data_IF_665749628729
#
_entry.id   IF_665749628729
#
_cell.length_a   1.000
_cell.length_b   1.000
_cell.length_c   1.000
_cell.angle_alpha   90.00
_cell.angle_beta   90.00
_cell.angle_gamma   90.00
#
_symmetry.space_group_name_H-M   'P 1'
#
loop_
_entity.id
_entity.type
_entity.pdbx_description
1 polymer ?
#
# COMPACT_ATOMS: atom_id res chain seq x y z
N UNK A 1 -38.06 -45.10 39.20
CA UNK A 1 -37.46 -44.48 37.48
C UNK A 1 -37.15 -43.39 37.82
N UNK A 2 -35.64 -43.05 38.04
CA UNK A 2 -34.88 -41.56 37.74
C UNK A 2 -35.16 -40.94 36.46
N UNK A 3 -35.55 -40.14 36.39
CA UNK A 3 -35.39 -39.10 35.13
C UNK A 3 -34.09 -38.63 34.92
N UNK A 4 -33.52 -38.74 34.01
CA UNK A 4 -32.31 -38.39 33.32
C UNK A 4 -32.23 -37.22 33.23
N UNK A 5 -31.15 -36.50 33.83
CA UNK A 5 -30.67 -34.76 33.66
C UNK A 5 -29.79 -34.91 32.08
N UNK A 6 -30.91 -34.19 31.62
CA UNK A 6 -30.08 -33.34 30.55
C UNK A 6 -28.85 -32.48 31.17
N UNK A 7 -27.67 -33.16 31.22
CA UNK A 7 -26.53 -32.45 31.45
C UNK A 7 -26.41 -31.32 29.81
N UNK A 8 -26.57 -30.09 29.89
CA UNK A 8 -26.30 -29.17 28.47
C UNK A 8 -24.68 -29.19 28.80
N UNK A 9 -24.47 -29.66 27.28
CA UNK A 9 -22.84 -29.47 26.96
C UNK A 9 -23.13 -28.21 25.87
N UNK A 10 -22.32 -26.89 27.27
CA UNK A 10 -21.93 -26.11 27.23
C UNK A 10 -20.05 -26.20 26.75
N UNK A 11 -20.46 -26.57 25.18
CA UNK A 11 -19.04 -26.54 24.24
C UNK A 11 -17.99 -25.15 24.74
N UNK A 12 -17.29 -25.81 25.92
CA UNK A 12 -15.77 -24.62 26.18
C UNK A 12 -15.65 -24.56 24.89
N UNK A 13 -15.06 -23.70 24.64
CA UNK A 13 -14.32 -22.67 23.50
C UNK A 13 -12.76 -23.52 23.50
N UNK A 14 -12.64 -24.41 22.91
CA UNK A 14 -11.16 -24.83 22.50
C UNK A 14 -10.09 -23.59 22.72
N UNK A 15 -8.83 -23.52 23.19
CA UNK A 15 -8.13 -22.84 23.54
C UNK A 15 -7.40 -22.90 22.35
N UNK A 16 -7.38 -23.18 21.05
CA UNK A 16 -7.15 -22.38 19.96
C UNK A 16 -7.92 -21.77 19.51
N UNK A 17 -9.80 -22.18 19.45
CA UNK A 17 -10.24 -21.10 18.96
C UNK A 17 -10.56 -19.56 19.64
N UNK A 18 -10.25 -19.49 20.91
CA UNK A 18 -9.82 -18.24 21.76
C UNK A 18 -8.54 -17.83 21.25
N UNK A 19 -7.91 -18.43 20.97
CA UNK A 19 -6.28 -17.99 20.82
C UNK A 19 -6.25 -17.32 19.02
N UNK A 20 -7.40 -18.39 18.35
CA UNK A 20 -7.72 -17.76 16.60
C UNK A 20 -8.27 -15.96 16.90
N UNK A 21 -9.55 -16.29 17.69
CA UNK A 21 -10.29 -14.50 18.06
C UNK A 21 -9.21 -13.33 18.68
N UNK A 22 -8.68 -13.75 19.59
CA UNK A 22 -7.69 -12.88 19.77
C UNK A 22 -6.59 -12.37 18.92
N UNK A 23 -5.75 -13.41 17.99
CA UNK A 23 -5.25 -12.85 16.81
C UNK A 23 -6.22 -12.22 15.58
N UNK A 24 -7.17 -12.50 15.41
CA UNK A 24 -8.09 -11.61 14.66
C UNK A 24 -8.62 -10.06 14.63
N UNK A 25 -8.54 -9.87 16.55
CA UNK A 25 -8.51 -8.92 16.82
C UNK A 25 -7.43 -7.38 16.18
N UNK A 26 -6.31 -8.34 16.17
CA UNK A 26 -5.18 -7.71 15.94
C UNK A 26 -4.88 -7.68 14.45
N UNK A 27 -5.65 -8.50 13.23
CA UNK A 27 -5.13 -8.67 11.80
C UNK A 27 -4.59 -7.72 10.76
N UNK A 28 -5.84 -7.01 11.05
CA UNK A 28 -6.29 -5.56 10.74
C UNK A 28 -4.55 -4.63 10.34
N UNK A 29 -4.40 -4.34 12.16
CA UNK A 29 -3.27 -3.60 12.31
C UNK A 29 -2.00 -4.32 12.04
N UNK A 30 -1.80 -5.90 12.41
CA UNK A 30 -0.49 -6.81 11.49
C UNK A 30 -0.37 -6.41 9.95
N UNK A 31 -1.60 -6.74 9.76
CA UNK A 31 -1.52 -6.34 7.90
C UNK A 31 -0.98 -4.78 7.37
N UNK A 32 -1.66 -4.33 8.18
CA UNK A 32 -1.57 -2.79 7.41
C UNK A 32 0.17 -2.67 7.96
N UNK A 33 0.53 -2.84 9.03
CA UNK A 33 2.43 -2.87 9.13
C UNK A 33 3.34 -3.39 7.86
N UNK A 34 2.46 -4.95 8.01
CA UNK A 34 3.39 -5.73 6.85
C UNK A 34 3.18 -5.52 5.30
N UNK A 35 2.13 -4.34 5.14
CA UNK A 35 1.47 -3.85 3.66
C UNK A 35 3.14 -2.32 3.71
N UNK A 36 2.57 -2.01 4.15
CA UNK A 36 4.00 -0.44 4.37
C UNK A 36 5.59 -1.31 4.33
N UNK A 37 5.41 -2.06 4.77
CA UNK A 37 7.05 -3.11 4.99
C UNK A 37 7.26 -3.41 3.31
N UNK A 38 5.95 -3.86 3.12
CA UNK A 38 6.43 -4.93 1.76
C UNK A 38 5.96 -4.54 0.30
N UNK A 39 4.85 -3.19 0.63
CA UNK A 39 4.51 -2.54 -0.97
C UNK A 39 3.43 -4.24 -1.58
N UNK A 40 3.50 -5.08 -0.87
CA UNK A 40 2.44 -6.04 -1.91
C UNK A 40 1.74 -6.35 -1.04
N UNK A 41 0.65 -6.64 -1.38
CA UNK A 41 -0.80 -7.40 -0.60
C UNK A 41 -0.49 -9.00 -0.21
N UNK A 42 0.21 -10.02 -1.35
CA UNK A 42 -0.03 -11.12 -1.01
C UNK A 42 1.22 -11.22 0.10
N UNK A 43 2.22 -10.51 -0.14
CA UNK A 43 3.06 -10.68 1.01
C UNK A 43 2.97 -10.23 2.08
N UNK A 44 1.74 -9.24 2.16
CA UNK A 44 1.63 -8.96 3.79
C UNK A 44 1.09 -9.85 4.02
N UNK A 45 -0.02 -10.33 3.78
CA UNK A 45 -1.20 -11.66 4.12
C UNK A 45 0.37 -13.00 4.36
N UNK A 46 1.22 -13.69 3.76
CA UNK A 46 2.15 -14.22 4.06
C UNK A 46 2.85 -14.03 5.15
N UNK A 47 3.00 -12.55 5.59
CA UNK A 47 3.77 -12.00 6.73
C UNK A 47 3.10 -12.21 7.76
N UNK A 48 1.61 -11.87 8.25
CA UNK A 48 0.40 -12.04 9.10
C UNK A 48 0.34 -13.51 9.36
N UNK A 49 -0.23 -14.71 8.30
CA UNK A 49 0.03 -15.65 8.37
C UNK A 49 1.31 -16.47 9.23
N UNK A 50 2.60 -15.98 8.41
CA UNK A 50 3.76 -16.84 9.36
C UNK A 50 4.04 -16.40 10.73
N UNK A 51 3.01 -14.87 11.24
CA UNK A 51 2.97 -14.55 12.21
C UNK A 51 1.44 -15.41 13.11
N UNK A 52 0.67 -16.08 12.91
CA UNK A 52 0.20 -16.64 13.23
C UNK A 52 0.76 -18.09 13.46
N UNK A 53 1.21 -18.12 12.58
CA UNK A 53 2.39 -19.82 12.63
C UNK A 53 3.23 -19.94 13.86
N UNK A 54 3.89 -18.39 14.18
CA UNK A 54 4.56 -18.15 15.19
C UNK A 54 4.23 -18.39 16.44
N UNK A 55 3.05 -17.57 16.70
CA UNK A 55 1.86 -17.53 17.91
C UNK A 55 1.80 -18.95 18.29
N UNK A 56 0.71 -19.43 17.04
CA UNK A 56 0.21 -21.15 17.52
C UNK A 56 1.22 -22.25 18.27
N UNK A 57 2.96 -22.17 17.84
CA UNK A 57 3.52 -22.77 18.33
C UNK A 57 4.16 -22.22 19.54
N UNK A 58 3.86 -20.89 20.12
CA UNK A 58 4.24 -20.11 21.27
C UNK A 58 3.14 -20.46 22.19
N UNK A 59 1.92 -20.25 21.96
CA UNK A 59 0.63 -20.03 22.50
C UNK A 59 0.52 -18.86 23.64
N UNK A 60 -0.46 -18.26 23.55
CA UNK A 60 -0.97 -16.93 24.45
C UNK A 60 -0.48 -16.81 25.94
N UNK A 61 -0.40 -18.09 26.64
CA UNK A 61 -0.35 -17.92 28.07
C UNK A 61 0.89 -17.13 28.64
N UNK A 62 1.59 -17.21 27.62
CA UNK A 62 3.15 -16.92 28.36
C UNK A 62 3.61 -15.73 27.59
N UNK A 63 2.81 -14.22 26.74
CA UNK A 63 2.60 -13.60 26.72
C UNK A 63 2.08 -12.47 27.15
N UNK A 64 2.75 -11.95 27.96
CA UNK A 64 1.85 -10.15 28.60
C UNK A 64 1.30 -9.54 27.94
N UNK A 65 2.12 -9.16 26.78
CA UNK A 65 1.09 -7.83 25.75
C UNK A 65 1.12 -8.77 24.53
N UNK A 66 0.27 -9.14 24.34
CA UNK A 66 0.03 -10.30 22.77
C UNK A 66 -0.18 -8.96 21.59
N UNK A 67 -0.66 -8.48 21.70
CA UNK A 67 -0.42 -6.98 20.53
C UNK A 67 1.09 -6.63 19.94
N UNK A 68 2.02 -6.12 21.62
CA UNK A 68 3.38 -5.86 21.46
C UNK A 68 3.99 -6.85 20.75
N UNK A 69 4.29 -8.05 21.34
CA UNK A 69 4.55 -9.42 20.94
C UNK A 69 4.01 -9.73 19.23
N UNK A 70 3.39 -9.78 18.72
CA UNK A 70 2.97 -10.04 17.11
C UNK A 70 2.92 -8.46 16.33
N UNK A 71 3.01 -7.41 16.93
CA UNK A 71 4.15 -6.12 16.37
C UNK A 71 5.14 -6.44 16.02
N UNK A 72 5.97 -7.37 16.82
CA UNK A 72 7.45 -7.40 16.99
C UNK A 72 7.20 -8.85 16.36
N UNK A 73 6.73 -9.56 16.21
CA UNK A 73 6.64 -10.80 15.24
C UNK A 73 6.81 -10.52 13.65
N UNK A 74 5.43 -9.84 13.20
CA UNK A 74 5.19 -9.90 11.65
C UNK A 74 6.54 -8.60 11.28
N UNK A 75 6.93 -7.52 12.45
CA UNK A 75 8.23 -6.36 11.92
C UNK A 75 8.93 -7.84 11.40
N UNK A 76 9.63 -8.63 12.42
CA UNK A 76 10.86 -9.58 12.39
C UNK A 76 11.21 -10.21 10.64
N UNK A 77 9.33 -10.48 10.56
CA UNK A 77 9.26 -11.37 9.20
C UNK A 77 9.29 -10.41 8.55
N UNK A 78 8.88 -9.43 7.97
CA UNK A 78 8.67 -8.43 6.78
C UNK A 78 10.11 -8.09 6.93
N UNK A 79 11.07 -7.92 7.75
CA UNK A 79 12.45 -7.44 7.87
C UNK A 79 13.40 -8.52 7.42
N UNK A 80 13.36 -9.80 7.79
CA UNK A 80 13.98 -11.12 7.06
C UNK A 80 13.29 -10.95 5.50
N UNK A 81 12.31 -10.88 4.95
CA UNK A 81 11.83 -11.00 4.07
C UNK A 81 12.96 -9.50 3.07
N UNK A 82 12.69 -8.63 3.10
CA UNK A 82 13.25 -7.49 2.49
C UNK A 82 15.04 -7.46 2.58
N UNK A 83 15.38 -8.38 3.17
CA UNK A 83 16.59 -8.15 3.60
C UNK A 83 17.13 -9.27 2.30
N UNK A 84 16.33 -10.31 2.70
CA UNK A 84 16.08 -11.89 1.58
C UNK A 84 16.33 -10.85 -0.20
N UNK A 85 15.73 -9.76 -0.02
CA UNK A 85 15.26 -9.45 -1.22
C UNK A 85 16.30 -8.68 -1.87
N UNK A 86 17.19 -7.94 -1.00
CA UNK A 86 18.19 -7.47 -1.04
C UNK A 86 19.55 -8.09 -1.40
N UNK A 87 19.68 -9.37 -1.18
CA UNK A 87 20.60 -10.54 -1.16
C UNK A 87 20.47 -11.25 -2.09
N UNK A 88 19.33 -11.34 -2.49
CA UNK A 88 19.08 -11.54 -3.69
C UNK A 88 19.27 -10.31 -4.97
N UNK A 89 18.86 -9.37 -4.94
CA UNK A 89 19.14 -8.27 -6.03
C UNK A 89 20.91 -8.14 -7.12
N UNK A 90 20.70 -8.60 -7.51
CA UNK A 90 22.15 -8.13 -8.49
C UNK A 90 21.74 -6.60 -9.16
N UNK A 91 20.53 -6.44 -9.35
CA UNK A 91 20.13 -5.28 -9.79
C UNK A 91 19.74 -4.07 -9.10
N UNK A 92 19.77 -2.58 -9.48
CA UNK A 92 19.30 -1.62 -8.87
C UNK A 92 18.15 -1.87 -8.45
N UNK A 93 17.35 -0.99 -7.67
CA UNK A 93 15.92 -0.65 -7.63
C UNK A 93 15.06 -0.09 -8.67
N UNK A 94 14.14 -1.10 -9.25
CA UNK A 94 13.79 -0.95 -10.33
C UNK A 94 12.49 0.12 -9.83
N UNK A 95 13.46 1.38 -10.55
CA UNK A 95 12.70 3.10 -10.77
C UNK A 95 11.00 2.85 -11.00
N UNK A 96 10.65 1.35 -11.88
CA UNK A 96 9.13 1.03 -12.61
C UNK A 96 8.36 0.66 -11.52
N UNK A 97 8.94 0.18 -10.38
CA UNK A 97 8.13 -0.67 -8.96
C UNK A 97 6.91 0.06 -8.44
N UNK A 98 5.95 -0.15 -8.86
CA UNK A 98 4.60 0.46 -8.28
C UNK A 98 3.85 -0.40 -7.24
N UNK A 99 4.00 -0.29 -6.05
CA UNK A 99 3.11 -0.99 -5.09
C UNK A 99 1.94 -1.20 -5.48
N UNK A 100 1.56 -2.48 -4.36
CA UNK A 100 0.16 -2.94 -4.95
C UNK A 100 -0.62 -1.93 -4.35
N UNK A 101 -1.88 -1.21 -5.06
CA UNK A 101 -2.66 -0.31 -4.76
C UNK A 101 -3.97 -0.77 -3.72
N UNK A 102 -4.85 -0.34 -2.89
CA UNK A 102 -6.04 -0.71 -1.94
C UNK A 102 -7.17 0.63 -2.99
N UNK A 103 -7.84 -0.28 -3.83
CA UNK A 103 -8.90 -0.17 -4.43
C UNK A 103 -10.37 0.19 -3.26
N UNK A 104 -10.99 1.50 -3.93
CA UNK A 104 -12.82 1.37 -3.18
C UNK A 104 -13.19 2.38 -3.93
N UNK A 105 -14.08 2.29 -3.45
CA UNK A 105 -15.42 2.84 -4.62
C UNK A 105 -15.17 4.34 -4.16
N UNK A 106 -15.87 5.16 -5.10
CA UNK A 106 -15.64 6.74 -5.07
C UNK A 106 -16.54 7.38 -4.00
N UNK A 107 -18.25 6.00 -4.05
CA UNK A 107 -18.90 6.16 -3.71
C UNK A 107 -19.36 6.21 -2.26
N UNK A 108 -18.10 5.82 -1.78
CA UNK A 108 -18.02 5.39 -0.20
C UNK A 108 -17.66 7.07 0.58
N UNK A 109 -17.33 8.04 0.15
CA UNK A 109 -17.05 9.16 0.93
C UNK A 109 -18.58 9.81 1.61
N UNK A 110 -18.77 8.86 2.39
CA UNK A 110 -19.42 9.33 3.56
C UNK A 110 -18.37 10.03 4.94
N UNK A 111 -18.49 11.16 5.16
CA UNK A 111 -17.68 11.97 6.75
C UNK A 111 -17.38 10.82 7.74
N UNK A 112 -18.05 10.06 7.89
CA UNK A 112 -17.88 9.40 9.02
C UNK A 112 -16.62 8.09 8.80
N UNK A 113 -16.36 7.88 7.28
CA UNK A 113 -15.33 7.11 6.55
C UNK A 113 -13.92 7.63 6.99
N UNK A 114 -14.47 8.94 6.46
CA UNK A 114 -13.11 9.93 6.34
C UNK A 114 -11.91 9.83 7.52
N UNK A 115 -12.41 9.20 8.97
CA UNK A 115 -12.17 9.01 9.61
C UNK A 115 -10.83 7.85 9.75
N UNK A 116 -11.69 6.83 8.92
CA UNK A 116 -10.79 5.58 8.65
C UNK A 116 -9.48 5.79 7.48
N UNK A 117 -9.88 6.42 6.84
CA UNK A 117 -8.94 6.73 5.95
C UNK A 117 -7.57 7.42 6.28
N UNK A 118 -7.92 7.46 7.21
CA UNK A 118 -6.46 8.64 7.86
C UNK A 118 -5.71 7.43 8.21
N UNK A 119 -5.79 6.15 8.03
CA UNK A 119 -4.85 4.92 7.72
C UNK A 119 -4.45 4.54 6.52
N UNK A 120 -4.97 5.00 5.39
CA UNK A 120 -4.62 5.05 3.96
C UNK A 120 -2.94 5.73 3.72
N UNK A 121 -2.57 5.20 3.61
CA UNK A 121 -0.99 5.50 3.07
C UNK A 121 -0.68 5.48 1.44
N UNK A 122 -0.93 6.86 1.22
CA UNK A 122 -1.11 6.46 -0.37
C UNK A 122 0.35 5.89 -0.67
N UNK A 123 0.78 6.02 -1.89
CA UNK A 123 1.38 5.54 -3.22
C UNK A 123 2.59 6.21 -3.10
N UNK A 124 2.51 7.48 -2.98
CA UNK A 124 3.59 8.35 -2.96
C UNK A 124 4.17 7.57 -1.70
N UNK A 125 3.73 7.67 -0.59
CA UNK A 125 5.16 7.35 0.08
C UNK A 125 5.47 5.78 0.78
N UNK A 126 4.33 4.97 -0.05
CA UNK A 126 5.01 3.42 -0.41
C UNK A 126 6.28 3.38 -0.77
N UNK A 127 5.60 4.02 -2.34
CA UNK A 127 7.45 4.38 -3.54
C UNK A 127 8.77 4.85 -2.67
N UNK A 128 8.56 6.01 -1.81
CA UNK A 128 9.40 6.75 -0.85
C UNK A 128 10.43 4.95 0.00
N UNK A 129 9.24 4.61 0.73
CA UNK A 129 9.58 4.19 1.84
C UNK A 129 10.62 2.57 1.07
N UNK A 130 9.71 2.04 -0.56
CA UNK A 130 11.15 1.31 -0.92
C UNK A 130 12.16 1.69 -0.96
N UNK A 131 12.58 3.19 -1.30
CA UNK A 131 14.12 3.62 -1.43
C UNK A 131 14.49 3.14 -0.02
N UNK A 132 14.20 3.49 1.01
CA UNK A 132 14.76 3.22 2.19
C UNK A 132 15.66 1.44 2.63
N UNK A 133 16.22 1.77 3.56
CA UNK A 133 17.20 0.56 3.97
C UNK A 133 16.46 -0.38 5.07
N UNK A 134 15.90 -1.61 4.71
CA UNK A 134 15.05 -2.18 5.37
C UNK A 134 15.24 -1.94 6.71
N UNK A 135 16.57 -1.97 7.24
CA UNK A 135 16.31 -1.41 8.93
C UNK A 135 15.57 0.03 9.27
N UNK A 136 15.75 0.95 8.32
CA UNK A 136 15.16 2.28 8.21
C UNK A 136 13.54 2.54 7.67
N UNK A 137 13.15 1.61 7.35
CA UNK A 137 12.17 1.41 6.91
C UNK A 137 11.60 0.63 8.29
N UNK A 138 11.61 0.00 8.55
CA UNK A 138 11.35 -0.47 10.16
C UNK A 138 10.85 0.44 11.32
N UNK A 139 12.15 0.88 11.24
CA UNK A 139 12.50 1.81 12.59
C UNK A 139 11.34 3.08 12.04
N UNK A 140 10.89 3.21 10.67
CA UNK A 140 10.01 4.64 10.61
C UNK A 140 8.82 3.71 10.60
N UNK A 141 8.24 2.88 10.11
CA UNK A 141 6.61 2.32 9.92
C UNK A 141 6.31 1.83 11.46
N UNK A 142 7.58 1.44 11.77
CA UNK A 142 6.99 1.06 13.69
C UNK A 142 6.57 2.36 14.60
N UNK A 143 7.40 2.88 14.42
CA UNK A 143 7.19 4.33 15.11
C UNK A 143 6.51 5.30 14.78
N UNK A 144 7.09 5.47 13.74
CA UNK A 144 6.04 7.26 12.81
C UNK A 144 4.64 6.68 12.43
N UNK A 145 4.37 5.89 12.02
CA UNK A 145 3.02 4.97 11.78
C UNK A 145 2.51 4.21 12.39
N UNK A 146 3.04 3.75 13.41
CA UNK A 146 2.39 2.59 14.38
C UNK A 146 2.93 3.01 15.76
N UNK A 147 3.44 4.15 15.98
CA UNK A 147 3.66 4.37 17.21
C UNK A 147 4.37 3.71 17.95
N UNK A 148 4.93 2.82 17.88
CA UNK A 148 5.68 1.69 18.72
C UNK A 148 6.85 2.73 19.19
N UNK A 149 7.22 2.19 20.80
CA UNK A 149 8.38 2.58 21.20
C UNK A 149 10.03 2.15 20.98
N UNK A 150 10.73 3.13 20.64
CA UNK A 150 11.73 2.82 20.26
C UNK A 150 12.80 1.57 20.79
N UNK A 151 12.45 1.00 22.50
CA UNK A 151 12.56 0.10 23.36
C UNK A 151 12.46 -0.83 22.42
N UNK A 152 11.03 -0.75 22.21
CA UNK A 152 10.71 -2.57 21.34
C UNK A 152 11.08 -2.22 19.95
N UNK A 153 11.30 -1.83 19.69
CA UNK A 153 11.95 -1.54 17.96
C UNK A 153 12.91 -2.44 17.86
N UNK A 154 14.02 -1.67 18.78
CA UNK A 154 16.04 -1.77 18.96
C UNK A 154 15.40 -3.47 18.89
N UNK A 155 15.23 -4.04 19.84
CA UNK A 155 15.64 -5.69 19.84
C UNK A 155 15.10 -6.10 18.32
N UNK A 156 14.32 -5.50 17.42
CA UNK A 156 13.93 -6.40 16.12
C UNK A 156 15.09 -5.84 15.13
N UNK A 157 15.53 -4.90 15.24
CA UNK A 157 16.64 -4.27 14.50
C UNK A 157 18.10 -4.58 14.80
N UNK A 158 18.26 -5.26 16.09
CA UNK A 158 19.54 -5.82 16.61
C UNK A 158 20.49 -4.38 16.54
N UNK A 159 19.79 -3.27 17.32
CA UNK A 159 20.38 -2.17 17.37
C UNK A 159 20.25 -1.21 19.05
N UNK A 160 20.60 -0.32 19.44
CA UNK A 160 20.57 -0.03 20.69
C UNK A 160 19.06 1.02 20.28
N UNK A 161 18.10 1.53 21.54
CA UNK A 161 17.11 2.30 20.99
C UNK A 161 18.09 4.08 20.63
N UNK A 162 18.95 4.28 21.15
CA UNK A 162 19.81 5.45 20.39
C UNK A 162 20.04 5.77 18.91
N UNK A 163 20.86 4.10 18.58
CA UNK A 163 20.71 3.70 17.25
C UNK A 163 19.65 3.63 16.04
N UNK A 164 18.39 3.29 16.97
CA UNK A 164 16.72 2.86 16.21
C UNK A 164 16.41 4.37 16.02
N UNK A 165 16.39 5.10 17.23
CA UNK A 165 16.28 6.57 16.54
C UNK A 165 16.88 7.60 15.28
N UNK A 166 17.83 6.62 15.61
CA UNK A 166 18.86 7.84 14.06
C UNK A 166 18.53 7.43 12.75
N UNK A 167 18.09 5.94 12.78
CA UNK A 167 17.65 4.80 11.86
C UNK A 167 16.38 6.06 11.25
N UNK A 168 15.40 5.84 12.31
CA UNK A 168 13.90 6.52 12.22
C UNK A 168 14.00 8.33 11.62
N UNK A 169 14.72 8.68 12.18
CA UNK A 169 15.07 9.85 11.72
C UNK A 169 15.77 10.51 10.73
N UNK A 170 17.29 9.40 9.84
CA UNK A 170 17.48 9.15 8.54
C UNK A 170 16.22 9.00 8.11
N UNK A 171 15.21 8.04 7.73
CA UNK A 171 14.41 7.77 7.02
C UNK A 171 13.09 8.66 7.08
N UNK A 172 12.88 9.73 8.16
CA UNK A 172 11.89 10.61 7.94
C UNK A 172 12.82 12.05 7.16
N UNK A 173 13.96 11.84 7.20
CA UNK A 173 14.28 13.23 6.43
C UNK A 173 14.05 12.94 4.79
N UNK A 174 14.11 11.66 4.47
CA UNK A 174 14.13 11.16 3.04
C UNK A 174 12.62 10.73 2.51
N UNK A 175 11.97 10.82 3.87
CA UNK A 175 10.49 10.82 3.22
C UNK A 175 9.99 12.29 3.22
N UNK A 176 10.48 13.10 3.86
CA UNK A 176 9.66 14.66 4.04
C UNK A 176 10.73 15.07 2.78
N UNK A 177 11.62 14.91 1.91
CA UNK A 177 12.24 15.63 1.16
C UNK A 177 11.66 14.65 -0.19
N UNK A 178 10.74 13.82 -0.37
CA UNK A 178 10.67 12.99 -1.88
C UNK A 178 9.66 12.98 -1.90
N UNK A 179 8.64 13.45 -1.17
CA UNK A 179 7.52 13.15 -1.60
C UNK A 179 6.13 14.95 -1.42
N UNK A 180 5.74 15.43 -2.15
CA UNK A 180 5.17 16.30 -2.22
C UNK A 180 3.76 15.83 -0.72
N UNK A 181 2.79 16.85 0.04
CA UNK A 181 1.89 16.10 0.48
C UNK A 181 0.72 16.09 -0.35
N UNK A 182 0.38 15.03 -0.65
CA UNK A 182 -1.39 15.19 -1.39
C UNK A 182 -2.14 16.65 -0.95
N UNK A 183 -2.86 16.98 -1.85
CA UNK A 183 -4.01 18.09 -1.30
C UNK A 183 -5.23 17.02 -0.77
N UNK A 184 -5.41 17.20 0.56
CA UNK A 184 -6.31 16.96 1.15
C UNK A 184 -7.46 16.27 0.75
N UNK A 185 -8.36 17.59 0.38
CA UNK A 185 -9.58 17.56 -0.57
C UNK A 185 -9.92 16.69 -1.71
N UNK A 186 -10.63 15.86 -1.69
CA UNK A 186 -11.13 14.64 -2.75
C UNK A 186 -11.71 15.14 -3.45
N UNK A 187 -12.70 16.31 -3.46
CA UNK A 187 -13.58 17.25 -4.07
C UNK A 187 -12.82 17.95 -5.17
N UNK A 188 -11.37 18.63 -4.50
CA UNK A 188 -10.88 19.40 -5.73
C UNK A 188 -9.66 18.63 -6.48
N UNK A 189 -8.88 17.54 -5.61
CA UNK A 189 -8.52 16.16 -6.44
C UNK A 189 -9.34 15.19 -7.84
N UNK A 190 -11.00 15.32 -7.33
CA UNK A 190 -11.58 14.58 -8.51
C UNK A 190 -11.61 15.44 -10.01
N UNK A 191 -11.78 16.65 -9.30
CA UNK A 191 -12.15 17.50 -10.13
C UNK A 191 -10.88 18.08 -11.63
N UNK A 192 -10.02 17.46 -10.56
CA UNK A 192 -8.23 17.63 -11.79
C UNK A 192 -8.08 16.20 -12.03
N UNK A 193 -8.71 15.37 -11.56
CA UNK A 193 -8.26 14.42 -12.37
C UNK A 193 -9.58 13.69 -13.27
N UNK A 194 -10.56 14.46 -13.08
CA UNK A 194 -11.81 14.45 -14.19
C UNK A 194 -11.23 15.71 -15.41
N UNK A 195 -10.79 16.21 -15.14
CA UNK A 195 -9.78 17.21 -16.47
C UNK A 195 -9.12 16.45 -17.01
N UNK A 196 -8.73 15.95 -16.63
CA UNK A 196 -7.22 15.06 -16.88
C UNK A 196 -7.67 14.29 -18.00
N UNK A 197 -8.50 13.29 -17.52
CA UNK A 197 -9.10 11.96 -18.15
C UNK A 197 -9.62 12.97 -19.87
N UNK A 198 -10.72 14.12 -19.31
CA UNK A 198 -11.57 14.56 -20.77
C UNK A 198 -10.16 15.20 -21.05
N UNK A 199 -9.18 15.78 -21.13
CA UNK A 199 -8.25 16.34 -21.82
C UNK A 199 -7.49 15.08 -23.13
N UNK A 200 -7.39 14.17 -22.22
CA UNK A 200 -6.96 12.77 -22.88
C UNK A 200 -7.59 11.85 -23.76
N UNK A 201 -9.27 12.34 -23.44
CA UNK A 201 -10.17 11.77 -24.05
C UNK A 201 -10.14 12.84 -25.68
N UNK A 202 -10.29 14.09 -25.64
CA UNK A 202 -10.18 15.07 -26.78
C UNK A 202 -9.38 15.38 -27.08
N UNK A 203 -7.47 14.90 -26.73
CA UNK A 203 -6.43 14.89 -27.51
C UNK A 203 -5.94 16.16 -27.32
N UNK A 204 -6.18 16.92 -26.18
CA UNK A 204 -5.78 18.30 -26.09
C UNK A 204 -4.75 18.34 -25.46
N UNK A 205 -3.61 18.07 -25.94
CA UNK A 205 -2.02 18.56 -25.17
C UNK A 205 -2.28 19.24 -24.54
N UNK A 206 -2.50 20.25 -24.80
CA UNK A 206 -1.57 21.79 -23.72
C UNK A 206 -2.87 21.82 -22.85
N UNK A 207 -3.96 21.69 -22.42
CA UNK A 207 -5.14 21.25 -21.59
C UNK A 207 -4.10 20.20 -20.90
N UNK A 208 -3.65 18.72 -21.12
CA UNK A 208 -3.23 18.03 -19.98
C UNK A 208 -1.34 18.54 -19.78
N UNK A 209 -0.77 19.46 -20.58
CA UNK A 209 0.14 19.58 -20.22
C UNK A 209 -0.06 21.10 -18.59
N UNK A 210 -1.27 21.50 -19.02
CA UNK A 210 -1.69 22.59 -17.99
C UNK A 210 -1.96 22.21 -16.15
N UNK A 211 -1.81 20.83 -16.68
CA UNK A 211 -3.21 20.26 -15.17
C UNK A 211 -1.83 19.08 -14.72
N UNK A 212 -0.61 19.10 -15.79
CA UNK A 212 0.68 18.47 -14.42
C UNK A 212 1.80 20.19 -13.91
N UNK A 213 2.23 19.12 -13.12
CA UNK A 213 3.64 20.07 -12.63
C UNK A 213 4.38 19.98 -13.79
N UNK A 214 5.59 20.80 -14.00
CA UNK A 214 6.36 20.87 -15.24
C UNK A 214 7.32 19.62 -15.08
N UNK A 215 7.69 19.04 -13.63
CA UNK A 215 8.57 18.09 -13.21
C UNK A 215 7.72 17.22 -12.60
N UNK A 216 6.57 16.92 -13.14
CA UNK A 216 5.73 15.44 -12.83
C UNK A 216 6.90 14.73 -13.01
N UNK A 217 6.50 13.58 -12.02
CA UNK A 217 6.96 12.07 -12.42
C UNK A 217 6.14 11.17 -12.89
N UNK A 218 6.22 10.00 -13.68
CA UNK A 218 5.66 9.22 -13.86
C UNK A 218 6.08 7.71 -13.51
N UNK A 219 6.06 6.98 -12.69
CA UNK A 219 6.02 5.18 -12.90
C UNK A 219 5.62 4.25 -13.52
N UNK A 220 5.80 3.39 -14.14
CA UNK A 220 4.58 2.85 -14.65
C UNK A 220 5.01 1.25 -14.34
N UNK A 221 4.46 0.27 -14.25
CA UNK A 221 4.85 -1.02 -13.85
C UNK A 221 4.17 -2.03 -14.76
N UNK A 222 4.17 -2.79 -15.39
CA UNK A 222 3.60 -3.65 -16.29
C UNK A 222 3.81 -5.21 -16.37
N UNK A 223 5.17 -5.25 -15.06
CA UNK A 223 5.92 -6.67 -14.99
C UNK A 223 6.41 -7.14 -15.95
N UNK A 224 7.83 -7.79 -15.89
CA UNK A 224 8.78 -8.00 -16.92
C UNK A 224 8.54 -8.60 -17.99
N UNK A 225 7.28 -9.30 -18.10
CA UNK A 225 6.64 -9.79 -19.84
C UNK A 225 6.06 -8.65 -20.61
N UNK A 226 5.78 -8.06 -20.43
CA UNK A 226 5.21 -6.54 -21.23
C UNK A 226 7.07 -6.05 -22.04
N UNK A 227 6.35 -5.54 -22.94
CA UNK A 227 7.31 -5.22 -24.19
C UNK A 227 6.84 -4.01 -24.50
N UNK A 228 7.26 -3.28 -25.36
CA UNK A 228 7.07 -1.88 -26.39
C UNK A 228 6.76 -0.93 -25.70
N UNK A 229 5.82 -0.28 -26.11
CA UNK A 229 5.04 0.97 -25.68
C UNK A 229 4.37 0.42 -24.64
N UNK A 230 3.95 -0.24 -24.19
CA UNK A 230 3.25 -0.48 -23.00
C UNK A 230 4.23 -1.60 -21.90
N UNK A 231 5.73 -1.60 -22.04
CA UNK A 231 6.23 -1.64 -21.39
C UNK A 231 6.72 -1.04 -19.87
N UNK A 232 6.85 -1.57 -18.89
CA UNK A 232 7.48 -0.82 -17.01
C UNK A 232 8.59 0.21 -17.76
N UNK A 233 7.94 1.86 -17.30
CA UNK A 233 9.15 2.97 -17.22
C UNK A 233 8.85 3.69 -16.49
N UNK A 234 10.04 4.54 -16.02
CA UNK A 234 10.20 5.41 -15.65
C UNK A 234 10.10 7.18 -16.30
N UNK A 235 9.18 8.28 -15.73
CA UNK A 235 9.66 9.44 -17.05
C UNK A 235 9.41 10.65 -16.43
N UNK A 236 9.90 11.50 -16.90
CA UNK A 236 9.77 13.01 -16.28
C UNK A 236 9.16 14.44 -17.13
N UNK A 237 8.34 15.40 -16.26
CA UNK A 237 8.62 16.15 -17.14
C UNK A 237 7.02 16.00 -17.99
N UNK A 238 6.41 17.65 -17.92
CA UNK A 238 5.20 17.56 -18.65
C UNK A 238 4.61 17.37 -19.76
N UNK A 239 5.19 17.23 -20.47
CA UNK A 239 5.20 17.17 -21.72
C UNK A 239 5.63 16.17 -22.67
N UNK A 240 6.43 15.14 -21.77
CA UNK A 240 6.95 14.08 -22.27
C UNK A 240 5.59 12.58 -21.51
N UNK A 241 5.41 13.67 -20.66
CA UNK A 241 3.84 12.75 -20.02
C UNK A 241 2.59 12.73 -20.79
N UNK A 242 2.46 14.10 -21.06
CA UNK A 242 1.30 14.33 -21.38
C UNK A 242 1.25 13.66 -23.28
N UNK A 243 2.15 13.89 -23.94
CA UNK A 243 2.31 12.60 -25.17
C UNK A 243 2.22 10.96 -24.68
N UNK A 244 2.59 10.38 -24.00
CA UNK A 244 2.19 9.09 -22.70
C UNK A 244 0.87 8.89 -22.82
N UNK A 245 0.09 10.07 -22.65
CA UNK A 245 -1.19 10.26 -22.00
C UNK A 245 -1.84 10.06 -23.54
N UNK A 246 -1.42 10.55 -24.58
CA UNK A 246 -2.32 10.57 -25.76
C UNK A 246 -2.24 9.02 -26.45
N UNK A 247 -0.99 8.79 -26.48
CA UNK A 247 -1.08 7.24 -27.10
C UNK A 247 -1.98 6.27 -26.12
N UNK A 248 -2.10 6.65 -24.45
CA UNK A 248 -3.05 5.88 -24.15
C UNK A 248 -4.66 6.23 -24.15
N UNK A 249 -5.16 7.61 -25.25
CA UNK A 249 -6.02 8.11 -24.99
C UNK A 249 -7.04 6.78 -25.72
N UNK A 250 -7.41 5.99 -26.17
CA UNK A 250 -8.26 5.03 -27.04
C UNK A 250 -8.93 3.92 -25.39
N UNK A 251 -7.96 3.93 -24.53
CA UNK A 251 -8.08 3.18 -23.26
C UNK A 251 -8.97 4.04 -22.02
N UNK A 252 -8.89 5.33 -22.55
CA UNK A 252 -9.73 6.65 -21.66
C UNK A 252 -11.01 6.45 -21.36
N UNK A 253 -11.67 5.92 -22.34
CA UNK A 253 -13.46 5.28 -22.32
C UNK A 253 -13.93 4.80 -21.37
N UNK A 254 -12.62 3.67 -20.81
CA UNK A 254 -12.51 2.93 -19.61
C UNK A 254 -12.95 3.02 -18.63
N UNK A 255 -11.83 4.18 -18.08
CA UNK A 255 -11.38 4.96 -17.14
C UNK A 255 -13.26 5.29 -16.44
N UNK A 256 -12.88 4.83 -14.93
CA UNK A 256 -13.98 4.71 -13.83
C UNK A 256 -12.75 5.69 -13.01
N UNK A 257 -13.02 6.26 -12.29
CA UNK A 257 -12.71 7.11 -10.84
C UNK A 257 -12.67 6.14 -9.55
N UNK A 258 -11.58 5.48 -9.10
CA UNK A 258 -12.16 4.99 -7.48
C UNK A 258 -10.93 5.80 -6.70
N UNK A 259 -10.82 5.39 -5.35
CA UNK A 259 -9.96 5.47 -4.42
C UNK A 259 -8.93 4.69 -4.48
N UNK A 260 -7.50 5.13 -4.60
CA UNK A 260 -6.90 4.50 -4.69
C UNK A 260 -5.76 4.76 -3.76
N UNK A 261 -5.15 3.96 -2.52
CA UNK A 261 -4.68 4.42 -1.53
C UNK A 261 -5.24 5.70 -0.76
N UNK A 262 -6.37 5.53 -0.80
CA UNK A 262 -7.19 6.83 -0.27
C UNK A 262 -7.10 8.46 -0.86
N UNK A 263 -6.49 8.40 -2.02
CA UNK A 263 -6.56 9.72 -3.13
C UNK A 263 -7.47 8.98 -4.46
N UNK A 264 -8.06 10.43 -4.90
CA UNK A 264 -8.46 10.03 -6.22
C UNK A 264 -7.46 9.67 -7.38
N UNK A 265 -7.68 8.48 -7.99
CA UNK A 265 -7.26 7.70 -9.10
C UNK A 265 -8.08 7.20 -10.07
N UNK A 266 -7.77 6.54 -10.53
CA UNK A 266 -8.59 5.81 -12.05
C UNK A 266 -7.99 4.38 -12.15
N UNK A 267 -9.09 3.79 -11.97
CA UNK A 267 -9.17 2.07 -12.94
C UNK A 267 -9.88 2.26 -14.15
N UNK A 268 -9.02 1.21 -14.85
CA UNK A 268 -9.15 1.09 -16.45
C UNK A 268 -9.88 -0.33 -16.48
N UNK A 269 -10.97 -0.80 -16.83
CA UNK A 269 -12.04 -1.69 -16.64
C UNK A 269 -12.56 -2.15 -17.69
N UNK A 270 -12.59 -2.72 -18.68
CA UNK A 270 -13.02 -2.98 -20.37
C UNK A 270 -13.86 -4.15 -19.67
N UNK A 271 -14.63 -4.32 -20.29
CA UNK A 271 -15.88 -5.66 -19.64
C UNK A 271 -15.76 -6.06 -18.36
N UNK A 272 -15.34 -5.03 -17.18
CA UNK A 272 -15.35 -5.26 -15.82
C UNK A 272 -13.95 -5.69 -15.46
N UNK A 273 -13.24 -6.27 -16.46
CA UNK A 273 -12.17 -6.97 -16.00
C UNK A 273 -11.05 -5.82 -15.77
N UNK A 274 -10.16 -5.24 -14.71
CA UNK A 274 -9.00 -4.64 -14.20
C UNK A 274 -7.68 -4.66 -15.23
N UNK A 275 -7.35 -3.85 -16.24
CA UNK A 275 -6.69 -3.65 -17.01
C UNK A 275 -5.50 -2.94 -16.37
N UNK A 276 -5.52 -1.59 -15.90
CA UNK A 276 -4.57 -0.88 -14.91
C UNK A 276 -5.05 -0.14 -13.78
N UNK A 277 -4.61 0.30 -12.97
CA UNK A 277 -4.93 1.29 -11.83
C UNK A 277 -3.47 2.01 -11.90
N UNK A 278 -4.27 3.42 -12.07
CA UNK A 278 -3.53 4.67 -11.83
C UNK A 278 -3.36 5.33 -10.73
N UNK A 279 -2.82 5.78 -9.76
CA UNK A 279 -2.71 6.38 -8.85
C UNK A 279 -1.97 7.61 -8.81
N UNK A 280 -2.89 9.62 -8.09
CA UNK A 280 -1.62 9.75 -8.37
C UNK A 280 -2.24 10.88 -6.97
N UNK A 281 -0.53 11.86 -7.06
CA UNK A 281 -0.22 12.91 -6.27
C UNK A 281 -0.77 13.99 -6.61
N UNK A 282 -1.54 15.04 -5.95
CA UNK A 282 -1.99 16.59 -6.68
C UNK A 282 -1.08 17.23 -5.07
N UNK A 283 -0.68 18.29 -6.08
CA UNK A 283 -0.21 19.38 -4.70
C UNK A 283 -0.51 20.72 -6.07
N UNK A 284 -0.85 21.72 -4.72
CA UNK A 284 -1.01 23.42 -5.88
C UNK A 284 -1.42 23.07 -6.74
N UNK A 285 -2.88 22.12 -6.80
CA UNK A 285 -3.66 22.39 -7.99
C UNK A 285 -3.24 21.22 -8.91
N UNK A 286 -2.11 20.79 -9.43
CA UNK A 286 -1.46 19.61 -10.09
C UNK A 286 -1.05 18.88 -9.78
N UNK A 287 -1.00 18.14 -10.81
CA UNK A 287 -0.72 16.45 -10.83
C UNK A 287 1.14 16.47 -10.77
N UNK A 288 1.50 16.25 -9.36
CA UNK A 288 3.11 16.05 -9.27
C UNK A 288 3.59 14.71 -9.93
N UNK A 289 3.03 13.19 -9.63
CA UNK A 289 3.27 12.83 -9.37
C UNK A 289 2.15 11.31 -10.04
N UNK A 290 2.45 10.62 -10.81
CA UNK A 290 1.83 9.10 -11.59
C UNK A 290 2.32 8.12 -11.05
N UNK A 291 1.44 7.13 -10.50
CA UNK A 291 1.60 5.76 -10.58
C UNK A 291 0.70 4.96 -11.13
N UNK A 292 1.03 3.85 -12.71
CA UNK A 292 0.32 3.18 -13.07
C UNK A 292 0.95 1.44 -13.01
N UNK A 293 -0.36 0.71 -12.34
CA UNK A 293 -0.04 -0.89 -12.33
C UNK A 293 -0.78 -1.38 -13.41
N UNK A 294 -0.18 -1.67 -14.20
CA UNK A 294 -0.52 -3.16 -15.78
C UNK A 294 0.10 -3.93 -15.57
N UNK A 295 0.85 -4.67 -14.92
CA UNK A 295 0.99 -5.94 -14.45
C UNK A 295 -0.10 -7.03 -14.67
N UNK A 296 -0.66 -7.43 -15.53
CA UNK A 296 -1.62 -8.55 -15.55
C UNK A 296 -2.06 -10.03 -14.32
N UNK A 297 -0.38 -10.26 -13.76
CA UNK A 297 -1.06 -11.26 -12.56
C UNK A 297 -0.99 -10.80 -11.35
N UNK A 298 -0.60 -9.02 -11.42
CA UNK A 298 -0.49 -8.44 -10.16
C UNK A 298 -2.43 -7.88 -10.10
N UNK A 299 -3.07 -7.56 -11.01
CA UNK A 299 -4.30 -6.82 -11.44
C UNK A 299 -5.03 -8.13 -11.01
N UNK A 300 -4.88 -9.25 -11.56
CA UNK A 300 -5.88 -10.68 -11.11
C UNK A 300 -5.80 -10.60 -9.76
N UNK A 301 -5.13 -10.93 -8.92
CA UNK A 301 -4.82 -11.02 -7.46
C UNK A 301 -6.35 -9.23 -7.44
N UNK A 302 -5.92 -8.27 -7.39
CA UNK A 302 -6.78 -7.13 -7.03
C UNK A 302 -8.35 -7.31 -7.54
N UNK A 303 -8.62 -8.24 -8.42
CA UNK A 303 -10.21 -8.75 -8.42
C UNK A 303 -10.51 -9.53 -7.48
N UNK A 304 -9.57 -10.35 -7.48
CA UNK A 304 -9.81 -11.57 -6.70
C UNK A 304 -10.29 -11.16 -4.86
N UNK A 305 -9.80 -10.05 -4.65
CA UNK A 305 -10.19 -9.53 -3.63
C UNK A 305 -11.03 -8.19 -3.35
N UNK A 306 -11.97 -8.81 -4.07
CA UNK A 306 -13.42 -7.78 -4.19
C UNK A 306 -13.35 -6.33 -4.15
N UNK A 307 -12.63 -5.59 -4.12
CA UNK A 307 -12.49 -4.06 -4.05
C UNK A 307 -12.29 -3.42 -5.49
N UNK A 308 -13.99 -3.80 -6.29
CA UNK A 308 -14.49 -2.44 -7.00
C UNK A 308 -15.44 -3.34 -7.81
N UNK A 309 -16.94 -3.93 -7.50
CA UNK A 309 -17.91 -4.12 -7.83
C UNK A 309 -18.61 -2.78 -8.14
#
# INVERSE_FOLDING_TARGET
MPVAGWTCWVGGMNDTELLADRFEEHRGRLRAVAYRMLGSLPEAEDAVQETWLKLSRTGADEIRNLGGWLTTVVGRVCLDLLRTRTARREDPIDETFVPDPLLRPLTDLDPEEEVLQADSVGLALLVVLETLEPAERLAFVLHDLFAVPFDDIAPIVERSSAATRQLASRARRRVQGASPSTDPDLGRQREIVEAFLAAAREGDFDALVALLHPDVALRADSGALVRGAAASKAMRGARAIAEQALMFAPFARFARLALVNGSVGVVNAPEGQIVSVMGVTIADGRITEMYILSDPGRLARLDANGSVR
#
